data_IF_309519059552
#
_entry.id   IF_309519059552
#
_cell.length_a   1.000
_cell.length_b   1.000
_cell.length_c   1.000
_cell.angle_alpha   90.00
_cell.angle_beta   90.00
_cell.angle_gamma   90.00
#
_symmetry.space_group_name_H-M   'P 1'
#
loop_
_entity.id
_entity.type
_entity.pdbx_description
1 polymer ?
#
# COMPACT_ATOMS: atom_id res chain seq x y z
N UNK A 1 -68.80 -77.95 35.29
CA UNK A 1 -68.62 -79.47 34.76
C UNK A 1 -68.26 -78.39 33.42
N UNK A 2 -66.88 -78.89 32.47
CA UNK A 2 -66.46 -79.28 31.23
C UNK A 2 -66.96 -78.12 30.56
N UNK A 3 -65.49 -77.51 30.29
CA UNK A 3 -64.39 -77.87 28.66
C UNK A 3 -65.11 -77.81 27.33
N UNK A 4 -64.49 -77.17 26.21
CA UNK A 4 -62.89 -76.76 26.19
C UNK A 4 -62.92 -76.14 24.63
N UNK A 5 -61.82 -76.26 24.05
CA UNK A 5 -61.57 -75.58 22.61
C UNK A 5 -62.19 -74.24 21.93
N UNK A 6 -61.15 -73.50 21.21
CA UNK A 6 -59.48 -73.27 21.07
C UNK A 6 -59.20 -71.87 20.28
N UNK A 7 -57.86 -71.60 20.88
CA UNK A 7 -57.13 -70.53 21.07
C UNK A 7 -56.19 -70.28 19.26
N UNK A 8 -56.61 -69.33 18.28
CA UNK A 8 -55.72 -68.66 17.80
C UNK A 8 -54.45 -67.85 18.04
N UNK A 9 -53.05 -68.22 18.12
CA UNK A 9 -52.02 -67.84 18.29
C UNK A 9 -51.27 -67.07 17.56
N UNK A 10 -51.07 -65.66 17.26
CA UNK A 10 -49.73 -65.37 16.91
C UNK A 10 -48.51 -64.64 17.51
N UNK A 11 -47.44 -65.90 16.78
CA UNK A 11 -45.83 -65.71 17.60
C UNK A 11 -44.91 -64.58 16.40
N UNK A 12 -44.81 -63.82 17.76
CA UNK A 12 -43.74 -62.54 17.28
C UNK A 12 -42.31 -63.02 18.20
N UNK A 13 -41.56 -63.19 17.57
CA UNK A 13 -39.91 -63.32 18.35
C UNK A 13 -39.30 -62.24 18.02
N UNK A 14 -38.85 -62.00 19.42
CA UNK A 14 -37.96 -60.92 20.14
C UNK A 14 -36.33 -60.90 19.72
N UNK A 15 -35.41 -60.97 19.02
CA UNK A 15 -33.92 -61.24 19.09
C UNK A 15 -33.18 -60.12 19.95
N UNK A 16 -32.70 -60.74 20.87
CA UNK A 16 -31.33 -59.37 21.40
C UNK A 16 -30.19 -59.64 20.79
N UNK A 17 -29.63 -58.41 20.42
CA UNK A 17 -28.75 -58.35 20.04
C UNK A 17 -28.11 -57.81 20.81
N UNK A 18 -26.76 -57.87 21.51
CA UNK A 18 -25.68 -57.58 22.67
C UNK A 18 -24.54 -56.38 21.78
N UNK A 19 -24.72 -55.38 21.84
CA UNK A 19 -23.55 -54.05 21.18
C UNK A 19 -22.49 -53.90 22.35
N UNK A 20 -21.37 -54.11 21.87
CA UNK A 20 -20.24 -54.30 22.63
C UNK A 20 -20.23 -52.42 22.31
N UNK A 21 -19.92 -51.53 23.69
CA UNK A 21 -19.16 -50.17 23.30
C UNK A 21 -18.04 -49.96 23.99
N UNK A 22 -16.93 -50.07 22.96
CA UNK A 22 -15.68 -49.65 22.85
C UNK A 22 -15.45 -48.26 23.07
N UNK A 23 -15.16 -47.90 24.10
CA UNK A 23 -15.07 -46.11 25.00
C UNK A 23 -13.68 -45.68 23.74
N UNK A 24 -13.90 -45.61 22.50
CA UNK A 24 -12.49 -44.52 21.55
C UNK A 24 -12.58 -43.58 22.54
N UNK A 25 -12.00 -43.11 23.07
CA UNK A 25 -11.05 -41.71 23.06
C UNK A 25 -10.86 -40.84 22.20
N UNK A 26 -11.93 -39.89 22.13
CA UNK A 26 -11.87 -38.59 21.12
C UNK A 26 -10.36 -38.50 21.00
N UNK A 27 -10.37 -38.58 19.45
CA UNK A 27 -8.90 -37.60 19.43
C UNK A 27 -8.86 -36.20 19.82
N UNK A 28 -8.23 -35.32 20.60
CA UNK A 28 -8.24 -33.75 20.63
C UNK A 28 -8.19 -33.56 19.34
N UNK A 29 -9.16 -32.59 18.79
CA UNK A 29 -9.47 -31.54 17.82
C UNK A 29 -8.39 -30.85 18.16
N UNK A 30 -7.42 -30.42 17.51
CA UNK A 30 -6.27 -29.36 18.00
C UNK A 30 -6.91 -28.02 16.80
N UNK A 31 -7.86 -27.40 18.09
CA UNK A 31 -8.61 -26.61 17.59
C UNK A 31 -7.78 -25.03 16.87
N UNK A 32 -8.13 -24.89 15.71
CA UNK A 32 -7.66 -23.90 15.15
C UNK A 32 -7.34 -22.68 15.87
N UNK A 33 -6.22 -22.29 15.90
CA UNK A 33 -5.49 -21.17 16.42
C UNK A 33 -6.65 -20.25 16.38
N UNK A 34 -6.97 -19.36 16.97
CA UNK A 34 -7.49 -18.18 16.89
C UNK A 34 -7.02 -17.51 15.88
N UNK A 35 -7.30 -16.51 14.90
CA UNK A 35 -7.14 -15.68 13.91
C UNK A 35 -7.89 -14.12 14.14
N UNK A 36 -6.87 -13.42 14.74
CA UNK A 36 -6.90 -12.31 15.07
C UNK A 36 -6.58 -10.67 13.40
N UNK A 37 -6.69 -11.40 12.52
CA UNK A 37 -6.38 -10.81 11.44
C UNK A 37 -5.54 -9.79 11.77
N UNK A 38 -4.24 -10.25 12.24
CA UNK A 38 -2.92 -9.32 12.66
C UNK A 38 -2.69 -8.00 11.92
N UNK A 39 -2.34 -8.98 10.57
CA UNK A 39 -1.95 -7.68 8.99
C UNK A 39 -2.78 -6.68 8.67
N UNK A 40 -4.43 -7.06 8.30
CA UNK A 40 -5.17 -5.98 8.00
C UNK A 40 -5.44 -5.02 9.63
N UNK A 41 -5.61 -5.70 10.82
CA UNK A 41 -6.42 -5.14 11.58
C UNK A 41 -5.05 -3.84 12.01
N UNK A 42 -3.49 -4.04 11.94
CA UNK A 42 -2.41 -3.36 12.40
C UNK A 42 -2.35 -2.32 11.09
N UNK A 43 -2.77 -2.54 9.79
CA UNK A 43 -2.35 -1.98 9.20
C UNK A 43 -3.91 -0.66 8.68
N UNK A 44 -5.30 -0.94 9.15
CA UNK A 44 -5.90 0.05 9.06
C UNK A 44 -5.46 1.28 10.24
N UNK A 45 -5.03 0.43 10.98
CA UNK A 45 -4.51 1.83 12.58
C UNK A 45 -3.23 2.44 11.64
N UNK A 46 -2.91 1.84 11.22
CA UNK A 46 -1.49 2.51 10.07
C UNK A 46 -2.17 3.77 9.44
N UNK A 47 -3.15 3.22 8.55
CA UNK A 47 -3.90 4.02 7.88
C UNK A 47 -5.08 4.79 8.06
N UNK A 48 -5.06 4.72 9.66
CA UNK A 48 -5.68 5.56 10.26
C UNK A 48 -4.79 7.22 10.95
N UNK A 49 -3.85 6.40 11.37
CA UNK A 49 -2.29 7.21 11.85
C UNK A 49 -1.78 8.38 10.69
N UNK A 50 -1.99 8.13 9.44
CA UNK A 50 -1.80 8.48 7.80
C UNK A 50 -2.96 9.76 7.87
N UNK A 51 -4.09 9.56 8.18
CA UNK A 51 -5.37 10.14 7.53
C UNK A 51 -5.15 11.23 8.78
N UNK A 52 -5.28 10.97 10.42
CA UNK A 52 -4.51 11.94 11.59
C UNK A 52 -3.98 12.85 11.54
N UNK A 53 -2.57 12.48 11.15
CA UNK A 53 -1.24 13.46 10.77
C UNK A 53 -1.54 14.40 9.56
N UNK A 54 -2.48 13.71 8.69
CA UNK A 54 -2.53 14.22 7.67
C UNK A 54 -0.91 14.42 6.46
N UNK A 55 -0.22 13.02 7.14
CA UNK A 55 1.13 12.62 6.27
C UNK A 55 1.43 13.43 4.98
N UNK A 56 2.32 13.17 5.03
CA UNK A 56 2.79 13.50 3.24
C UNK A 56 2.44 11.87 2.65
N UNK A 57 2.49 12.22 1.21
CA UNK A 57 2.99 10.82 0.66
C UNK A 57 4.24 9.90 1.11
N UNK A 58 4.96 10.77 1.15
CA UNK A 58 6.59 10.06 1.53
C UNK A 58 6.51 9.58 2.93
N UNK A 59 6.08 10.26 3.76
CA UNK A 59 6.29 9.72 5.19
C UNK A 59 4.85 9.02 5.21
N UNK A 60 3.80 8.21 4.47
CA UNK A 60 2.99 7.48 4.42
C UNK A 60 3.63 5.85 3.96
N UNK A 61 4.53 6.38 3.22
CA UNK A 61 4.96 5.07 2.23
C UNK A 61 5.84 4.67 3.16
N UNK A 62 6.63 5.55 4.18
CA UNK A 62 7.86 4.85 4.56
C UNK A 62 7.27 4.85 6.02
N UNK A 63 5.58 5.01 6.85
CA UNK A 63 5.27 4.51 7.76
C UNK A 63 4.80 2.82 7.42
N UNK A 64 4.24 2.43 6.38
CA UNK A 64 3.66 1.27 5.83
C UNK A 64 4.72 0.15 5.59
N UNK A 65 5.82 0.99 5.08
CA UNK A 65 7.28 0.31 4.79
C UNK A 65 7.91 -0.33 6.15
N UNK A 66 8.21 0.45 7.01
CA UNK A 66 8.22 0.43 8.80
C UNK A 66 7.50 -0.79 9.28
N UNK A 67 5.92 -0.66 8.92
CA UNK A 67 5.25 -1.57 9.81
C UNK A 67 5.51 -2.57 8.62
N UNK A 68 5.31 -3.19 7.66
CA UNK A 68 5.59 -4.01 7.00
C UNK A 68 6.44 -5.04 7.03
N UNK A 69 7.45 -4.63 7.37
CA UNK A 69 8.77 -4.77 7.41
C UNK A 69 8.83 -5.73 8.61
N UNK A 70 8.62 -4.94 9.85
CA UNK A 70 8.09 -5.22 11.12
C UNK A 70 7.52 -7.20 11.05
N UNK A 71 6.11 -6.54 10.71
CA UNK A 71 5.64 -7.73 10.98
C UNK A 71 6.04 -8.76 9.86
N UNK A 72 6.46 -8.71 8.81
CA UNK A 72 7.15 -9.86 7.75
C UNK A 72 8.37 -10.48 8.98
N UNK A 73 9.40 -9.58 9.28
CA UNK A 73 10.29 -10.16 9.95
C UNK A 73 9.72 -10.99 11.11
N UNK A 74 9.25 -10.18 11.89
CA UNK A 74 8.63 -11.06 13.09
C UNK A 74 8.14 -12.42 12.91
N UNK A 75 7.20 -12.57 11.76
CA UNK A 75 6.39 -13.97 11.50
C UNK A 75 7.22 -15.01 10.56
N UNK A 76 8.16 -14.32 9.69
CA UNK A 76 9.55 -15.13 9.26
C UNK A 76 9.94 -15.74 9.86
N UNK A 77 10.45 -14.79 11.03
CA UNK A 77 11.58 -15.21 12.36
C UNK A 77 10.88 -16.14 13.24
N UNK A 78 9.61 -16.91 12.96
CA UNK A 78 8.98 -17.90 14.05
C UNK A 78 9.02 -19.28 12.49
N UNK A 79 9.27 -18.97 11.19
CA UNK A 79 9.27 -20.17 11.04
C UNK A 79 10.36 -21.43 11.04
N UNK A 80 9.99 -22.49 10.64
CA UNK A 80 10.67 -23.62 10.49
C UNK A 80 12.28 -22.70 9.38
N UNK A 81 13.41 -23.55 9.54
CA UNK A 81 14.32 -23.01 9.02
C UNK A 81 14.14 -23.14 7.21
N UNK A 82 13.66 -24.32 7.26
CA UNK A 82 13.43 -24.87 5.68
C UNK A 82 12.27 -24.28 4.83
N UNK A 83 11.47 -23.26 5.62
CA UNK A 83 10.58 -22.60 5.09
C UNK A 83 10.59 -21.35 4.84
N UNK A 84 12.08 -20.75 5.99
CA UNK A 84 11.98 -19.21 5.79
C UNK A 84 12.65 -18.82 4.77
N UNK A 85 11.77 -17.03 4.56
CA UNK A 85 12.36 -16.33 3.62
C UNK A 85 13.41 -15.81 4.14
N UNK A 86 14.48 -15.25 2.93
CA UNK A 86 14.94 -13.92 3.56
C UNK A 86 14.22 -12.95 4.15
N UNK A 87 15.32 -12.06 5.18
CA UNK A 87 14.87 -11.53 6.24
C UNK A 87 14.65 -9.83 4.97
N UNK A 88 14.06 -9.17 5.44
CA UNK A 88 13.96 -7.94 5.03
C UNK A 88 14.80 -6.92 5.87
N UNK A 89 15.13 -7.08 7.25
CA UNK A 89 15.74 -6.40 7.84
C UNK A 89 16.23 -7.26 8.92
N UNK A 90 15.45 -8.00 10.01
CA UNK A 90 15.69 -8.79 10.77
C UNK A 90 15.67 -10.14 10.29
N UNK A 91 17.23 -10.72 10.81
CA UNK A 91 17.22 -12.20 10.72
C UNK A 91 17.37 -13.12 11.42
N UNK A 92 17.36 -13.04 12.38
CA UNK A 92 17.19 -13.74 13.87
C UNK A 92 16.15 -14.89 13.97
N UNK A 93 16.33 -15.88 14.34
CA UNK A 93 15.27 -17.09 15.03
C UNK A 93 14.77 -16.35 16.38
N UNK A 94 12.99 -16.52 16.13
CA UNK A 94 12.34 -16.25 17.09
C UNK A 94 12.22 -17.64 17.99
N UNK A 95 11.75 -17.34 19.14
CA UNK A 95 11.79 -18.35 20.31
C UNK A 95 10.59 -19.71 19.60
N UNK A 96 11.50 -20.76 19.94
CA UNK A 96 10.49 -21.87 19.61
C UNK A 96 8.95 -21.76 19.90
N UNK A 97 8.16 -22.32 19.61
CA UNK A 97 6.64 -22.25 20.15
C UNK A 97 6.13 -21.44 20.40
N UNK A 98 6.69 -19.88 19.97
CA UNK A 98 5.98 -18.33 20.23
C UNK A 98 5.31 -18.42 18.94
N UNK A 99 3.92 -17.60 19.25
CA UNK A 99 2.69 -17.24 18.80
C UNK A 99 2.95 -16.26 17.93
N UNK A 100 2.55 -16.67 15.81
CA UNK A 100 2.95 -16.09 15.30
C UNK A 100 2.15 -14.61 15.05
N UNK A 101 0.55 -14.82 15.13
CA UNK A 101 -0.65 -13.25 15.32
C UNK A 101 0.01 -12.44 16.75
N UNK A 102 0.26 -12.94 17.69
CA UNK A 102 1.05 -11.91 18.80
C UNK A 102 2.44 -11.56 18.72
N UNK A 103 3.45 -12.04 17.48
CA UNK A 103 4.22 -11.66 16.91
C UNK A 103 3.98 -10.68 15.96
N UNK A 104 3.02 -11.03 15.10
CA UNK A 104 2.46 -9.55 14.14
C UNK A 104 2.29 -8.55 14.97
N UNK A 105 1.39 -8.95 16.10
CA UNK A 105 0.61 -7.99 16.61
C UNK A 105 1.61 -7.03 18.05
N UNK A 106 3.15 -8.02 18.39
CA UNK A 106 3.66 -6.98 19.16
C UNK A 106 4.42 -6.31 18.39
N UNK A 107 4.81 -6.81 16.68
CA UNK A 107 6.30 -6.14 16.01
C UNK A 107 5.21 -4.67 15.35
N UNK A 108 3.94 -4.99 14.96
CA UNK A 108 3.22 -3.69 14.55
C UNK A 108 2.79 -2.89 15.39
N UNK A 109 2.89 -3.22 17.13
CA UNK A 109 2.46 -2.56 18.12
C UNK A 109 3.70 -1.50 18.56
N UNK A 110 4.92 -1.84 18.09
CA UNK A 110 6.10 -1.56 17.97
C UNK A 110 6.76 -0.48 17.45
N UNK A 111 6.10 -0.31 16.41
CA UNK A 111 6.24 0.60 15.13
C UNK A 111 5.14 1.63 15.52
N UNK A 112 4.16 1.70 15.53
CA UNK A 112 3.13 2.51 15.37
C UNK A 112 3.04 3.42 17.02
N UNK A 113 3.26 2.93 18.05
CA UNK A 113 3.54 3.71 19.45
C UNK A 113 5.00 4.76 18.87
N UNK A 114 5.95 4.42 18.45
CA UNK A 114 7.30 5.32 18.25
C UNK A 114 6.72 6.35 17.21
N UNK A 115 6.26 5.52 16.07
CA UNK A 115 5.80 6.58 14.78
C UNK A 115 4.62 7.80 15.01
N UNK A 116 4.01 7.32 15.93
CA UNK A 116 2.63 8.39 16.53
C UNK A 116 1.97 7.73 18.03
N UNK A 117 3.47 8.54 18.42
CA UNK A 117 3.33 8.66 20.35
C UNK A 117 2.30 9.06 20.67
N UNK A 118 1.30 9.96 20.48
CA UNK A 118 0.10 10.58 20.88
C UNK A 118 -1.01 9.77 20.63
N UNK A 119 -0.49 8.75 19.94
CA UNK A 119 -1.54 7.66 20.15
C UNK A 119 -1.52 6.51 20.38
N UNK A 120 -0.44 6.30 21.22
CA UNK A 120 0.41 5.12 22.06
C UNK A 120 -0.95 4.29 22.88
N UNK A 121 -2.06 4.94 23.42
CA UNK A 121 -2.63 4.89 24.52
C UNK A 121 -3.26 4.09 23.48
N UNK A 122 -4.15 3.88 22.09
CA UNK A 122 -5.43 3.23 21.11
C UNK A 122 -4.13 1.91 20.83
N UNK A 123 -3.17 1.95 20.52
CA UNK A 123 -2.35 1.28 20.04
C UNK A 123 -2.24 0.30 21.08
N UNK A 124 -2.03 0.22 22.21
CA UNK A 124 -1.87 -0.34 23.83
C UNK A 124 -3.04 -1.14 24.24
N UNK A 125 -4.10 -0.27 24.07
CA UNK A 125 -5.38 -0.60 23.99
C UNK A 125 -5.68 -2.01 22.95
N UNK A 126 -5.00 -2.13 21.38
CA UNK A 126 -5.34 -3.21 20.70
C UNK A 126 -4.68 -4.13 20.79
N UNK A 127 -3.78 -3.72 21.25
CA UNK A 127 -2.68 -4.49 21.57
C UNK A 127 -3.14 -5.57 22.76
N UNK A 128 -3.56 -5.33 23.94
CA UNK A 128 -4.43 -5.75 25.04
C UNK A 128 -5.21 -6.85 24.35
N UNK A 129 -6.37 -5.96 23.59
CA UNK A 129 -7.23 -6.74 23.31
C UNK A 129 -7.14 -7.75 21.79
N UNK A 130 -5.70 -7.65 21.55
CA UNK A 130 -5.54 -8.60 20.37
C UNK A 130 -4.81 -9.76 21.26
N UNK A 131 -3.75 -9.64 22.38
CA UNK A 131 -3.70 -10.69 23.01
C UNK A 131 -4.35 -11.37 24.26
N UNK A 132 -5.57 -10.95 24.52
CA UNK A 132 -6.65 -11.45 25.27
C UNK A 132 -7.35 -12.28 24.26
N UNK A 133 -7.34 -12.13 22.93
CA UNK A 133 -8.08 -13.04 21.83
C UNK A 133 -7.68 -14.25 22.23
N UNK A 134 -6.13 -13.94 21.65
CA UNK A 134 -4.96 -15.36 21.77
C UNK A 134 -5.22 -16.02 22.93
N UNK A 135 -5.38 -15.30 24.03
CA UNK A 135 -5.04 -16.02 25.34
C UNK A 135 -4.51 -15.97 26.06
N UNK A 136 -4.03 -16.14 27.42
CA UNK A 136 -2.69 -16.02 28.53
C UNK A 136 -1.71 -16.84 28.26
N UNK A 137 -1.26 -17.52 27.47
CA UNK A 137 -0.49 -18.69 27.24
C UNK A 137 1.20 -18.14 27.09
N UNK A 138 1.79 -19.23 27.33
CA UNK A 138 3.56 -18.91 27.01
C UNK A 138 3.62 -18.14 25.87
N UNK A 139 3.24 -19.10 24.77
CA UNK A 139 3.29 -19.14 23.41
C UNK A 139 3.08 -17.28 22.94
N UNK A 140 1.99 -16.98 23.83
CA UNK A 140 1.02 -15.66 23.24
C UNK A 140 2.29 -14.03 23.60
N UNK A 141 2.96 -14.76 25.20
CA UNK A 141 3.54 -13.91 25.66
C UNK A 141 4.57 -13.88 24.70
N UNK A 142 5.50 -14.51 24.35
CA UNK A 142 7.11 -15.09 23.59
C UNK A 142 6.32 -14.62 22.33
N UNK A 143 5.43 -14.27 21.51
CA UNK A 143 5.08 -14.12 20.48
C UNK A 143 5.39 -12.71 20.43
N UNK A 144 4.21 -12.19 21.15
CA UNK A 144 4.46 -10.35 21.55
C UNK A 144 5.57 -9.59 21.74
N UNK A 145 6.66 -10.44 22.71
CA UNK A 145 7.93 -9.96 23.06
C UNK A 145 8.63 -10.07 22.05
N UNK A 146 8.74 -11.09 21.16
CA UNK A 146 9.35 -11.19 20.01
C UNK A 146 9.26 -10.24 18.93
N UNK A 147 8.26 -10.48 18.78
CA UNK A 147 7.46 -8.70 17.92
C UNK A 147 7.75 -7.66 18.02
N UNK A 148 7.70 -7.54 19.12
CA UNK A 148 8.40 -6.29 19.52
C UNK A 148 9.49 -5.68 19.66
N UNK A 149 10.46 -6.70 19.91
CA UNK A 149 11.75 -6.31 19.36
C UNK A 149 12.45 -6.07 17.95
N UNK A 150 11.63 -7.14 17.38
CA UNK A 150 11.69 -6.90 15.54
C UNK A 150 11.58 -5.58 15.21
N UNK A 151 10.01 -5.06 15.72
CA UNK A 151 9.86 -3.85 15.37
C UNK A 151 10.38 -2.87 16.23
N UNK A 152 10.65 -2.66 17.19
CA UNK A 152 11.87 -2.22 17.47
C UNK A 152 12.79 -2.24 16.69
N UNK A 153 13.65 -2.70 16.40
CA UNK A 153 14.73 -2.74 15.32
C UNK A 153 14.72 -2.27 14.06
N UNK A 154 13.52 -2.42 13.99
CA UNK A 154 12.93 -1.43 11.94
C UNK A 154 12.96 -0.41 12.68
N UNK A 155 12.49 0.54 13.27
CA UNK A 155 12.69 1.91 13.47
C UNK A 155 13.76 2.91 14.26
N UNK A 156 14.72 1.30 14.92
CA UNK A 156 15.55 2.35 15.11
C UNK A 156 16.86 1.76 13.93
N UNK A 157 16.44 1.27 13.03
CA UNK A 157 17.66 1.31 11.60
C UNK A 157 16.82 2.28 11.30
N UNK A 158 15.82 2.91 11.06
CA UNK A 158 15.45 3.62 10.39
C UNK A 158 15.11 4.91 11.02
N UNK A 159 15.91 5.26 12.02
CA UNK A 159 16.52 6.20 12.79
C UNK A 159 17.16 7.64 12.12
N UNK A 160 17.93 7.40 11.23
CA UNK A 160 18.77 7.90 10.78
C UNK A 160 19.06 7.79 8.83
N UNK A 161 17.61 7.62 8.78
CA UNK A 161 17.69 6.80 7.02
C UNK A 161 17.90 8.17 5.79
N UNK A 162 17.64 8.92 6.87
CA UNK A 162 17.99 10.66 5.83
C UNK A 162 16.56 11.63 5.82
N UNK A 163 15.74 10.65 6.27
CA UNK A 163 14.22 11.33 6.01
C UNK A 163 14.24 12.33 7.08
N UNK A 164 14.48 12.97 7.36
CA UNK A 164 15.11 13.99 8.60
C UNK A 164 16.17 14.37 8.58
N UNK A 165 16.45 16.07 8.97
CA UNK A 165 15.66 16.99 8.76
C UNK A 165 15.05 17.16 7.62
N UNK A 166 13.75 17.98 7.39
CA UNK A 166 12.84 18.41 6.45
C UNK A 166 14.24 19.14 5.65
N UNK A 167 14.01 19.42 4.12
CA UNK A 167 14.81 20.09 3.52
C UNK A 167 14.38 20.10 2.32
N UNK A 168 14.50 21.55 1.77
CA UNK A 168 13.75 22.61 1.32
C UNK A 168 14.23 23.02 -0.27
N UNK A 169 13.78 22.86 -1.61
CA UNK A 169 14.36 23.34 -2.72
C UNK A 169 13.48 24.93 -3.01
N UNK A 170 14.27 25.85 -2.94
CA UNK A 170 13.26 26.97 -3.05
C UNK A 170 13.21 27.68 -4.07
N UNK A 171 12.02 28.54 -4.54
CA UNK A 171 11.42 28.95 -5.90
C UNK A 171 12.10 29.29 -7.04
N UNK A 172 11.71 28.83 -8.05
CA UNK A 172 12.55 28.66 -8.88
C UNK A 172 11.92 30.13 -9.83
N UNK A 173 12.79 30.41 -11.14
CA UNK A 173 12.13 31.74 -11.94
C UNK A 173 12.57 31.21 -13.27
N UNK A 174 11.97 31.92 -14.77
CA UNK A 174 11.94 31.91 -15.67
C UNK A 174 10.96 30.22 -16.62
N UNK A 175 11.26 30.21 -17.99
CA UNK A 175 10.45 29.47 -18.68
C UNK A 175 10.25 27.69 -18.23
N UNK A 176 9.63 27.28 -17.88
CA UNK A 176 9.99 25.89 -18.17
C UNK A 176 10.30 25.19 -16.09
N UNK A 177 10.35 25.96 -14.93
CA UNK A 177 10.47 26.65 -13.90
C UNK A 177 10.16 26.61 -13.09
N UNK A 178 9.41 25.44 -11.91
CA UNK A 178 8.48 25.18 -11.05
C UNK A 178 8.56 26.58 -10.36
N UNK A 179 7.53 27.30 -9.62
CA UNK A 179 7.42 28.58 -9.36
C UNK A 179 7.51 28.81 -7.51
N UNK A 180 7.47 27.98 -7.32
CA UNK A 180 7.12 28.07 -5.19
C UNK A 180 8.15 27.21 -4.74
N UNK A 181 8.33 27.45 -3.99
CA UNK A 181 9.32 26.70 -2.72
C UNK A 181 8.41 25.45 -2.57
N UNK A 182 9.27 24.12 -2.50
CA UNK A 182 9.19 22.74 -1.79
C UNK A 182 9.78 22.47 -0.75
N UNK A 183 8.95 21.74 -0.05
CA UNK A 183 9.64 21.32 1.32
C UNK A 183 9.54 19.74 0.79
N UNK A 184 10.35 18.90 1.55
CA UNK A 184 10.15 17.67 1.63
C UNK A 184 11.35 16.85 0.88
N UNK A 185 12.31 17.38 0.17
CA UNK A 185 13.11 16.86 -0.85
C UNK A 185 14.12 16.40 -0.37
N UNK A 186 14.44 16.32 0.81
CA UNK A 186 15.64 15.08 1.65
C UNK A 186 15.05 13.61 1.14
N UNK A 187 13.79 13.42 0.63
CA UNK A 187 13.12 11.85 0.15
C UNK A 187 13.98 11.98 -0.67
N UNK A 188 15.00 12.30 -2.16
CA UNK A 188 15.53 12.06 -2.78
C UNK A 188 17.14 10.98 -2.40
N UNK A 189 17.35 11.50 -1.11
CA UNK A 189 18.57 10.94 -0.39
C UNK A 189 18.11 9.39 0.74
N UNK A 190 17.02 9.68 0.99
CA UNK A 190 16.23 8.31 1.89
C UNK A 190 16.92 7.23 1.58
N UNK A 191 17.64 6.50 2.81
CA UNK A 191 18.14 5.07 2.37
C UNK A 191 17.13 4.08 2.05
N UNK A 192 17.08 3.59 0.47
CA UNK A 192 15.45 2.25 0.54
C UNK A 192 15.47 1.44 1.46
N UNK A 193 14.81 0.91 1.35
CA UNK A 193 14.17 -0.15 2.08
C UNK A 193 14.97 -1.98 1.16
N UNK A 194 14.31 -2.01 -0.39
CA UNK A 194 14.89 -2.80 -0.58
C UNK A 194 15.61 -2.68 -1.81
N UNK A 195 15.47 -1.51 -2.50
CA UNK A 195 16.42 -0.98 -3.53
C UNK A 195 17.53 -1.15 -3.43
N UNK A 196 18.46 -1.28 -4.26
CA UNK A 196 19.80 -1.11 -4.41
C UNK A 196 20.38 0.10 -4.76
N UNK A 197 19.68 0.67 -5.93
CA UNK A 197 20.21 1.66 -6.43
C UNK A 197 19.46 2.72 -6.54
N UNK A 198 18.60 3.53 -6.25
CA UNK A 198 17.55 4.24 -6.55
C UNK A 198 17.70 5.07 -8.02
N UNK A 199 18.77 5.51 -7.99
CA UNK A 199 19.38 6.73 -8.90
C UNK A 199 19.01 5.86 -10.44
N UNK A 200 19.41 4.34 -10.83
CA UNK A 200 18.93 4.05 -11.61
C UNK A 200 17.49 3.88 -12.23
N UNK A 201 16.89 4.34 -11.42
CA UNK A 201 14.81 4.44 -11.26
C UNK A 201 15.04 5.87 -11.84
N UNK A 202 15.62 6.62 -11.85
CA UNK A 202 15.65 8.58 -11.84
C UNK A 202 15.50 8.42 -13.56
N UNK A 203 13.98 8.90 -14.46
CA UNK A 203 14.12 8.88 -15.91
C UNK A 203 14.95 9.86 -16.26
N UNK A 204 15.18 9.92 -17.55
CA UNK A 204 16.26 11.12 -18.54
C UNK A 204 14.92 12.30 -18.35
N UNK A 205 15.59 13.62 -18.98
CA UNK A 205 14.48 14.99 -19.16
C UNK A 205 13.39 14.70 -19.04
N UNK A 206 12.16 15.47 -19.26
CA UNK A 206 11.06 15.87 -19.99
C UNK A 206 11.41 16.00 -21.53
N UNK A 207 10.47 16.52 -22.05
CA UNK A 207 10.72 16.75 -23.33
C UNK A 207 11.25 18.02 -23.12
N UNK A 208 12.10 18.70 -24.13
CA UNK A 208 11.87 19.92 -24.41
C UNK A 208 11.22 20.56 -24.40
N UNK A 209 11.06 22.31 -24.13
CA UNK A 209 9.74 22.92 -24.59
C UNK A 209 9.78 23.31 -25.95
N UNK A 210 10.83 23.07 -26.27
CA UNK A 210 10.58 23.77 -28.32
C UNK A 210 10.01 22.65 -29.08
N UNK A 211 9.86 21.70 -28.88
CA UNK A 211 9.72 20.04 -29.41
C UNK A 211 8.35 20.01 -29.27
N UNK A 212 8.01 19.27 -30.49
CA UNK A 212 6.30 18.64 -31.18
C UNK A 212 5.63 17.99 -30.11
N UNK A 213 6.73 16.98 -29.25
CA UNK A 213 6.59 16.09 -28.10
C UNK A 213 5.73 16.70 -26.58
N UNK A 214 6.74 18.28 -26.47
CA UNK A 214 6.06 18.61 -25.10
C UNK A 214 4.87 19.72 -25.92
N UNK A 215 4.75 20.14 -26.76
CA UNK A 215 3.78 20.95 -27.49
C UNK A 215 2.10 19.83 -27.21
N UNK A 216 2.31 18.71 -28.32
CA UNK A 216 1.22 17.60 -27.89
C UNK A 216 0.69 17.19 -26.22
N UNK A 217 1.56 17.19 -25.43
CA UNK A 217 1.01 16.59 -24.02
C UNK A 217 0.47 18.10 -23.11
N UNK A 218 1.31 19.41 -24.13
CA UNK A 218 0.45 20.56 -24.08
C UNK A 218 -1.11 20.50 -23.95
N UNK A 219 -1.22 20.47 -25.25
CA UNK A 219 -2.52 20.69 -26.15
C UNK A 219 -3.15 19.49 -25.19
N UNK A 220 -2.85 18.28 -25.15
CA UNK A 220 -3.80 17.54 -24.15
C UNK A 220 -3.94 17.77 -22.86
N UNK A 221 -3.16 18.63 -22.27
CA UNK A 221 -3.53 18.79 -20.61
C UNK A 221 -4.52 20.11 -21.01
N UNK A 222 -4.32 21.18 -21.92
CA UNK A 222 -4.62 22.42 -21.99
C UNK A 222 -6.55 22.05 -21.88
N UNK A 223 -6.65 20.56 -22.89
CA UNK A 223 -7.92 20.50 -22.93
C UNK A 223 -8.89 19.68 -21.92
N UNK A 224 -8.05 18.23 -22.14
CA UNK A 224 -8.68 17.96 -20.97
C UNK A 224 -8.76 18.07 -19.35
N UNK A 225 -7.72 18.96 -19.23
CA UNK A 225 -7.82 19.58 -17.60
C UNK A 225 -8.20 21.01 -17.42
N UNK A 226 -9.27 21.64 -18.62
CA UNK A 226 -9.42 23.06 -18.34
C UNK A 226 -10.27 23.27 -17.11
N UNK A 227 -10.53 23.45 -16.46
CA UNK A 227 -11.73 23.65 -15.31
C UNK A 227 -13.02 24.48 -15.89
N UNK A 228 -12.49 25.07 -17.00
CA UNK A 228 -14.10 25.94 -17.43
C UNK A 228 -14.88 25.16 -18.68
N UNK A 229 -14.20 23.98 -19.02
CA UNK A 229 -15.17 23.15 -19.63
C UNK A 229 -16.00 22.02 -19.09
N UNK A 230 -17.17 22.19 -18.73
CA UNK A 230 -18.03 21.13 -17.86
C UNK A 230 -17.49 19.76 -18.52
N UNK A 231 -17.11 18.62 -17.82
CA UNK A 231 -16.64 17.56 -18.11
C UNK A 231 -16.36 16.79 -16.91
N UNK A 232 -18.16 16.30 -16.59
CA UNK A 232 -18.47 15.72 -15.30
C UNK A 232 -17.50 14.24 -15.32
N UNK A 233 -17.34 13.60 -16.03
CA UNK A 233 -16.60 12.16 -15.79
C UNK A 233 -15.25 12.30 -15.57
N UNK A 234 -14.49 13.31 -16.19
CA UNK A 234 -13.23 13.62 -16.10
C UNK A 234 -13.18 14.47 -14.73
N UNK A 235 -14.27 14.87 -14.45
CA UNK A 235 -13.79 15.25 -13.34
C UNK A 235 -14.05 14.51 -11.87
N UNK A 236 -15.16 13.77 -11.68
CA UNK A 236 -15.04 12.13 -11.19
C UNK A 236 -14.20 11.56 -10.99
N UNK A 237 -13.58 11.16 -12.15
CA UNK A 237 -12.40 10.25 -12.17
C UNK A 237 -10.79 11.35 -11.67
N UNK A 238 -10.83 12.21 -11.63
CA UNK A 238 -9.78 13.43 -10.82
C UNK A 238 -10.12 13.25 -9.61
N UNK A 239 -11.45 13.37 -8.90
CA UNK A 239 -12.09 13.40 -7.59
C UNK A 239 -11.72 12.13 -6.88
N UNK A 240 -11.87 11.59 -7.39
CA UNK A 240 -11.51 9.73 -7.14
C UNK A 240 -10.14 9.47 -6.92
N UNK A 241 -9.27 9.49 -8.07
CA UNK A 241 -7.87 9.99 -7.82
C UNK A 241 -7.03 10.93 -6.73
N UNK A 242 -7.94 11.87 -6.46
CA UNK A 242 -7.13 12.85 -5.88
C UNK A 242 -6.47 13.32 -4.42
N UNK A 243 -6.97 12.48 -3.74
CA UNK A 243 -6.19 11.96 -1.83
C UNK A 243 -5.25 12.88 -1.53
N UNK A 244 -6.66 14.38 -1.00
CA UNK A 244 -5.86 15.27 -0.60
C UNK A 244 -5.14 14.92 1.21
N UNK A 245 -4.55 16.09 1.45
CA UNK A 245 -3.72 15.57 2.92
C UNK A 245 -5.26 15.16 4.11
N UNK A 246 -4.80 14.42 4.79
CA UNK A 246 -5.84 13.42 5.85
C UNK A 246 -6.61 11.90 4.74
N UNK A 247 -6.50 11.93 3.59
CA UNK A 247 -6.60 10.84 3.13
C UNK A 247 -5.58 9.76 3.33
N UNK A 248 -5.48 8.38 3.02
CA UNK A 248 -4.55 7.61 3.22
C UNK A 248 -3.23 7.97 2.48
N UNK A 249 -3.48 8.87 1.75
CA UNK A 249 -2.50 8.84 0.83
C UNK A 249 -2.35 7.79 -0.63
N UNK A 250 -1.59 7.99 -1.70
CA UNK A 250 -2.00 6.97 -2.81
C UNK A 250 -1.00 6.00 -2.60
N UNK A 251 0.09 6.05 -1.19
CA UNK A 251 0.69 4.22 -1.26
C UNK A 251 -0.26 4.13 -0.23
N UNK A 252 -1.00 4.35 0.36
CA UNK A 252 -2.05 3.82 1.37
C UNK A 252 -3.08 3.23 0.43
N UNK A 253 -3.65 3.98 -0.41
CA UNK A 253 -4.75 2.98 -1.27
C UNK A 253 -4.48 1.80 -1.94
N UNK A 254 -3.38 1.84 -2.01
CA UNK A 254 -2.49 0.44 -2.76
C UNK A 254 -2.47 -0.51 -1.99
N UNK A 255 -2.16 -0.11 -0.62
CA UNK A 255 -2.26 -1.30 0.52
C UNK A 255 -3.41 -1.25 1.02
N UNK A 256 -4.70 -0.61 0.61
CA UNK A 256 -6.29 -0.69 1.35
C UNK A 256 -6.51 -2.09 0.01
N UNK A 257 -6.45 -1.64 -1.15
CA UNK A 257 -6.56 -2.69 -2.90
C UNK A 257 -5.80 -4.37 -2.14
N UNK A 258 -4.39 -4.40 -1.72
CA UNK A 258 -3.93 -5.24 -1.51
C UNK A 258 -4.48 -5.96 -0.26
N UNK A 259 -4.99 -5.38 0.69
CA UNK A 259 -5.91 -6.19 1.77
C UNK A 259 -6.86 -6.48 1.71
N UNK A 260 -7.87 -5.80 0.90
CA UNK A 260 -9.00 -6.51 0.15
C UNK A 260 -9.13 -7.89 -0.87
N UNK A 261 -7.84 -7.79 -1.23
CA UNK A 261 -7.60 -8.84 -2.36
C UNK A 261 -7.13 -10.02 -1.45
N UNK A 262 -6.18 -10.03 -0.63
CA UNK A 262 -5.67 -10.61 0.17
C UNK A 262 -6.75 -11.74 1.14
N UNK A 263 -7.62 -10.73 1.52
CA UNK A 263 -9.10 -11.32 2.24
C UNK A 263 -9.76 -12.09 1.15
N UNK A 264 -10.41 -11.83 0.38
CA UNK A 264 -11.09 -12.53 -0.93
C UNK A 264 -10.24 -13.45 -1.39
N UNK A 265 -8.74 -13.55 -1.74
CA UNK A 265 -7.66 -14.84 -1.65
C UNK A 265 -7.71 -15.53 -0.81
N UNK A 266 -8.32 -15.32 0.52
CA UNK A 266 -7.96 -15.87 2.35
C UNK A 266 -6.71 -15.79 2.06
N UNK A 267 -5.73 -15.57 2.22
CA UNK A 267 -4.25 -15.53 2.28
C UNK A 267 -3.60 -15.82 3.64
N UNK A 268 -2.86 -16.64 3.87
CA UNK A 268 -2.61 -17.04 5.35
C UNK A 268 -1.69 -15.88 5.81
N UNK A 269 -1.01 -15.84 7.47
CA UNK A 269 -0.63 -14.90 7.89
C UNK A 269 0.46 -14.91 7.44
N UNK A 270 1.64 -15.66 7.38
CA UNK A 270 2.85 -15.15 6.76
C UNK A 270 2.90 -14.96 4.97
N UNK A 271 1.86 -15.04 4.40
CA UNK A 271 1.32 -14.71 2.79
C UNK A 271 1.35 -13.32 2.68
N UNK A 272 0.05 -13.25 3.81
CA UNK A 272 -0.44 -11.45 3.61
C UNK A 272 0.71 -10.62 4.54
N UNK A 273 2.00 -11.12 5.46
CA UNK A 273 2.85 -10.17 5.64
C UNK A 273 4.04 -10.29 4.82
N UNK A 274 3.81 -11.03 4.22
CA UNK A 274 4.65 -10.95 2.63
C UNK A 274 4.69 -9.87 1.44
N UNK A 275 2.86 -10.12 1.36
CA UNK A 275 2.50 -9.03 0.72
C UNK A 275 2.24 -7.55 0.73
N UNK A 276 2.05 -7.54 2.05
CA UNK A 276 1.97 -6.03 2.45
C UNK A 276 3.29 -5.18 2.46
N UNK A 277 4.83 -6.75 3.18
CA UNK A 277 5.94 -5.99 2.90
C UNK A 277 6.59 -5.62 1.89
N UNK A 278 6.66 -6.48 0.67
CA UNK A 278 6.58 -6.46 -0.83
C UNK A 278 6.28 -4.97 -1.38
N UNK A 279 4.96 -5.22 -1.08
CA UNK A 279 4.43 -3.64 -1.47
C UNK A 279 4.64 -2.63 -1.11
N UNK A 280 4.80 -2.25 0.56
CA UNK A 280 4.90 -1.01 0.74
C UNK A 280 6.56 -0.62 0.90
N UNK A 281 7.90 -1.78 0.90
CA UNK A 281 8.77 -1.54 0.44
C UNK A 281 8.84 -0.90 -0.96
N UNK A 282 8.21 -1.15 -1.73
CA UNK A 282 8.16 -1.33 -3.41
C UNK A 282 7.55 0.59 -3.31
N UNK A 283 6.19 0.78 -2.62
CA UNK A 283 5.90 1.68 -2.11
C UNK A 283 7.07 2.88 -1.69
N UNK A 284 7.32 2.94 -0.61
CA UNK A 284 8.74 3.73 -0.01
C UNK A 284 9.61 3.90 -1.21
N UNK A 285 10.60 3.29 -1.61
CA UNK A 285 11.65 2.82 -2.31
C UNK A 285 11.02 3.98 -3.79
N UNK A 286 10.01 3.69 -4.24
CA UNK A 286 9.49 4.77 -5.54
C UNK A 286 9.46 5.81 -5.22
N UNK A 287 9.39 6.24 -3.96
CA UNK A 287 9.26 7.86 -3.37
C UNK A 287 11.17 8.36 -3.92
N UNK A 288 11.58 7.88 -3.88
CA UNK A 288 13.40 8.27 -3.88
C UNK A 288 13.91 8.49 -5.34
N UNK A 289 13.10 7.61 -6.41
CA UNK A 289 13.46 8.19 -7.91
C UNK A 289 12.63 9.79 -7.94
N UNK A 290 11.28 9.28 -7.72
CA UNK A 290 10.64 10.22 -8.09
C UNK A 290 10.72 11.86 -7.40
N UNK A 291 10.95 11.92 -6.33
CA UNK A 291 11.35 13.03 -5.30
C UNK A 291 12.69 13.81 -6.34
N UNK A 292 14.02 12.69 -6.30
CA UNK A 292 14.79 13.33 -7.09
C UNK A 292 14.93 13.24 -8.45
N UNK A 293 13.64 13.11 -9.63
CA UNK A 293 13.55 13.71 -10.69
C UNK A 293 12.57 15.26 -10.69
N UNK A 294 11.52 15.04 -9.71
CA UNK A 294 11.27 16.62 -9.31
C UNK A 294 12.06 17.32 -9.39
N UNK A 295 13.22 17.20 -8.36
CA UNK A 295 14.46 18.30 -7.81
C UNK A 295 15.37 18.27 -8.73
N UNK A 296 15.26 17.54 -9.41
CA UNK A 296 16.60 17.65 -10.75
C UNK A 296 16.00 18.55 -11.91
N UNK A 297 14.70 18.03 -11.99
CA UNK A 297 14.11 19.22 -13.21
C UNK A 297 13.33 20.17 -12.78
N UNK A 298 12.79 20.00 -12.19
CA UNK A 298 11.86 21.86 -11.33
C UNK A 298 11.04 21.84 -12.90
N UNK A 299 10.22 20.95 -12.96
CA UNK A 299 9.38 21.49 -14.30
C UNK A 299 8.12 22.10 -14.06
N UNK A 300 7.59 23.19 -14.36
CA UNK A 300 6.84 23.91 -14.43
C UNK A 300 5.66 22.87 -14.66
N UNK A 301 4.05 23.56 -13.85
CA UNK A 301 3.18 22.57 -13.63
C UNK A 301 2.18 23.48 -14.80
N UNK A 302 1.40 22.54 -15.41
CA UNK A 302 0.46 22.70 -16.64
C UNK A 302 -0.26 24.24 -16.39
N UNK A 303 -0.94 24.91 -15.33
CA UNK A 303 -0.95 26.26 -15.35
C UNK A 303 -0.70 27.46 -15.44
N UNK A 304 0.70 27.28 -15.15
CA UNK A 304 1.81 28.09 -15.68
C UNK A 304 2.40 27.65 -16.46
N UNK A 305 2.43 26.88 -17.46
CA UNK A 305 2.83 26.16 -18.75
C UNK A 305 2.25 26.79 -20.10
N UNK A 306 0.94 26.97 -19.57
CA UNK A 306 -0.35 27.29 -20.45
C UNK A 306 -0.52 28.61 -20.45
N UNK A 307 -0.65 29.35 -19.23
CA UNK A 307 -0.80 30.47 -18.90
C UNK A 307 0.15 31.51 -19.86
N UNK A 308 1.50 30.62 -19.40
CA UNK A 308 3.39 31.50 -19.82
C UNK A 308 3.16 31.06 -21.21
N UNK A 309 2.89 30.44 -21.87
CA UNK A 309 3.36 29.60 -23.59
C UNK A 309 4.16 30.07 -24.14
N UNK A 310 4.20 31.77 -24.41
CA UNK A 310 4.53 32.80 -24.97
C UNK A 310 6.05 32.98 -24.51
N UNK A 311 6.35 32.34 -23.99
CA UNK A 311 7.86 32.50 -23.28
C UNK A 311 8.47 31.25 -23.41
N UNK A 312 7.92 29.79 -23.64
CA UNK A 312 8.09 28.45 -23.83
C UNK A 312 8.99 28.72 -24.77
N UNK A 313 9.34 29.37 -25.97
CA UNK A 313 9.75 29.22 -27.52
C UNK A 313 9.64 28.25 -28.51
N UNK A 314 8.14 28.06 -27.84
CA UNK A 314 7.93 26.88 -28.92
C UNK A 314 6.38 27.56 -29.50
N UNK A 315 6.15 27.58 -30.93
CA UNK A 315 5.27 28.63 -31.86
C UNK A 315 3.81 27.12 -32.23
N UNK A 316 3.88 26.28 -31.65
CA UNK A 316 2.90 25.37 -31.66
C UNK A 316 2.10 25.41 -30.05
N UNK A 317 2.69 26.27 -28.92
CA UNK A 317 2.06 26.37 -28.12
C UNK A 317 1.29 27.75 -27.97
N UNK A 318 0.19 27.29 -27.53
CA UNK A 318 -0.71 28.90 -27.54
C UNK A 318 -1.09 28.87 -26.29
N UNK A 319 -0.88 30.47 -25.53
CA UNK A 319 -0.72 30.91 -24.46
C UNK A 319 -2.50 31.29 -24.27
N UNK A 320 -3.10 30.79 -22.49
CA UNK A 320 -4.32 31.09 -22.61
C UNK A 320 -3.91 31.69 -20.83
N UNK A 321 -3.90 32.92 -20.83
CA UNK A 321 -3.79 33.53 -19.40
C UNK A 321 -4.96 33.18 -18.50
N UNK A 322 -6.22 33.51 -18.75
CA UNK A 322 -7.39 32.56 -18.00
C UNK A 322 -7.89 31.09 -17.64
N UNK A 323 -6.87 30.18 -18.14
CA UNK A 323 -6.57 28.66 -17.84
C UNK A 323 -6.80 28.32 -16.43
N UNK A 324 -7.43 27.68 -16.11
CA UNK A 324 -7.85 27.49 -14.67
C UNK A 324 -7.97 25.97 -14.45
N UNK A 325 -7.23 25.12 -13.66
CA UNK A 325 -6.64 23.59 -13.53
C UNK A 325 -8.44 22.75 -13.16
N UNK A 326 -8.86 22.04 -13.68
CA UNK A 326 -9.79 21.18 -13.16
C UNK A 326 -10.40 20.85 -11.64
N UNK A 327 -8.81 20.69 -11.32
CA UNK A 327 -8.81 20.00 -9.59
C UNK A 327 -8.19 21.71 -8.97
N UNK A 328 -8.99 22.74 -9.40
CA UNK A 328 -8.79 24.10 -8.59
C UNK A 328 -7.70 24.07 -8.09
N UNK A 329 -6.22 23.69 -8.44
CA UNK A 329 -5.08 24.04 -8.15
C UNK A 329 -3.72 23.98 -8.61
N UNK A 330 -2.71 24.37 -8.40
CA UNK A 330 -1.69 24.01 -9.53
C UNK A 330 -1.08 22.80 -9.06
N UNK A 331 -1.09 22.62 -7.79
CA UNK A 331 -0.38 21.61 -7.19
C UNK A 331 1.23 21.83 -6.14
N UNK A 332 1.70 21.57 -5.30
CA UNK A 332 2.09 21.91 -4.77
C UNK A 332 3.80 21.28 -4.64
N UNK A 333 4.33 20.79 -5.53
CA UNK A 333 5.53 19.92 -5.87
C UNK A 333 5.95 20.66 -7.26
N UNK A 334 7.04 20.83 -8.09
CA UNK A 334 7.64 20.14 -9.11
C UNK A 334 6.61 19.43 -10.38
N UNK A 335 6.64 19.44 -11.17
CA UNK A 335 5.95 18.44 -11.74
C UNK A 335 6.36 17.36 -12.60
N UNK A 336 7.20 17.14 -12.43
CA UNK A 336 7.75 16.03 -13.54
C UNK A 336 9.00 14.84 -12.82
N UNK A 337 8.66 13.97 -11.92
CA UNK A 337 7.45 13.08 -12.70
C UNK A 337 5.60 13.01 -11.88
N UNK A 338 4.76 12.84 -12.21
CA UNK A 338 4.05 12.00 -10.98
C UNK A 338 3.83 11.34 -10.58
N UNK A 339 4.32 11.37 -9.40
CA UNK A 339 4.32 10.75 -8.40
C UNK A 339 3.30 10.02 -7.89
N UNK A 340 1.83 10.22 -7.89
CA UNK A 340 0.43 9.50 -8.00
C UNK A 340 0.60 8.05 -9.25
N UNK A 341 1.10 8.81 -10.51
CA UNK A 341 1.35 7.77 -11.29
C UNK A 341 2.70 6.55 -11.03
N UNK A 342 3.48 6.94 -10.25
CA UNK A 342 4.35 6.35 -9.96
C UNK A 342 4.41 5.38 -8.65
N UNK A 343 3.55 5.76 -7.57
CA UNK A 343 3.12 5.48 -6.70
C UNK A 343 1.71 4.14 -7.09
N UNK A 344 1.16 4.33 -7.79
CA UNK A 344 0.39 3.45 -8.85
C UNK A 344 0.54 2.68 -9.47
N UNK A 345 1.48 2.32 -10.31
CA UNK A 345 2.31 1.60 -11.10
C UNK A 345 3.01 0.73 -10.44
N UNK A 346 3.37 1.06 -9.00
CA UNK A 346 4.32 -0.19 -8.54
C UNK A 346 3.56 -0.50 -7.52
N UNK A 347 2.73 -0.38 -6.97
CA UNK A 347 1.74 -1.04 -6.55
C UNK A 347 0.88 -1.60 -7.17
N UNK A 348 0.66 -1.68 -8.77
CA UNK A 348 -0.15 -2.41 -9.27
C UNK A 348 0.88 -3.54 -9.82
N UNK A 349 1.95 -3.40 -10.00
CA UNK A 349 3.35 -4.43 -10.55
C UNK A 349 3.71 -5.00 -9.07
N UNK A 350 3.71 -4.79 -8.16
CA UNK A 350 3.80 -5.49 -6.93
C UNK A 350 2.94 -6.64 -7.07
N UNK A 351 1.16 -5.95 -7.13
CA UNK A 351 0.40 -7.01 -6.86
C UNK A 351 0.22 -8.37 -7.65
N UNK A 352 0.39 -7.79 -9.11
CA UNK A 352 0.27 -8.29 -10.54
C UNK A 352 1.75 -9.40 -10.20
N UNK A 353 2.74 -9.35 -9.74
CA UNK A 353 3.62 -9.98 -9.40
C UNK A 353 3.54 -11.02 -8.45
N UNK A 354 3.26 -10.28 -7.39
CA UNK A 354 2.65 -11.34 -5.98
C UNK A 354 1.79 -12.56 -6.40
N UNK A 355 0.94 -12.30 -7.20
CA UNK A 355 -0.28 -13.33 -7.24
C UNK A 355 -0.43 -14.01 -8.88
N UNK A 356 0.88 -13.52 -9.64
CA UNK A 356 1.34 -14.14 -10.99
C UNK A 356 0.19 -13.87 -11.74
N UNK A 357 -0.86 -12.62 -11.65
CA UNK A 357 -1.38 -12.12 -12.78
C UNK A 357 -1.71 -10.84 -12.74
N UNK A 358 -2.03 -10.19 -13.28
CA UNK A 358 -2.89 -8.54 -13.66
C UNK A 358 -4.38 -8.77 -13.31
N UNK A 359 -5.18 -10.06 -13.74
CA UNK A 359 -6.14 -10.30 -14.21
C UNK A 359 -7.61 -10.78 -13.02
N UNK A 360 -7.20 -9.82 -11.71
CA UNK A 360 -8.06 -10.14 -10.67
C UNK A 360 -8.97 -8.69 -10.51
N UNK A 361 -10.03 -9.09 -10.78
CA UNK A 361 -11.23 -8.05 -10.54
C UNK A 361 -11.54 -7.74 -8.94
N UNK A 362 -10.91 -6.60 -8.67
CA UNK A 362 -11.85 -6.12 -7.30
C UNK A 362 -12.71 -4.98 -7.61
N UNK A 363 -13.17 -4.35 -6.66
CA UNK A 363 -14.25 -3.51 -6.37
C UNK A 363 -13.79 -2.30 -5.58
N UNK A 364 -12.81 -1.09 -5.26
CA UNK A 364 -12.43 -0.40 -4.39
C UNK A 364 -13.22 1.37 -4.36
N UNK A 365 -13.11 1.68 -3.15
CA UNK A 365 -13.46 2.98 -2.98
C UNK A 365 -12.21 3.98 -2.40
N UNK A 366 -11.46 4.85 -3.18
CA UNK A 366 -11.23 5.66 -2.81
C UNK A 366 -11.63 6.75 -1.34
N UNK A 367 -10.79 6.92 -0.28
CA UNK A 367 -10.59 8.09 0.43
C UNK A 367 -11.53 9.98 -0.13
N UNK A 368 -11.10 9.56 -1.67
CA UNK A 368 -11.57 11.04 -1.74
C UNK A 368 -12.93 10.55 -3.04
N UNK A 369 -13.56 9.42 -3.49
CA UNK A 369 -14.44 8.99 -4.09
C UNK A 369 -15.61 9.95 -3.84
N UNK A 370 -15.94 10.51 -5.04
CA UNK A 370 -17.37 11.17 -4.93
C UNK A 370 -18.57 10.39 -4.59
N UNK A 371 -19.17 10.57 -3.49
CA UNK A 371 -20.02 10.25 -2.53
C UNK A 371 -19.91 8.75 -2.09
N UNK A 372 -18.47 8.48 -1.74
CA UNK A 372 -17.93 7.47 -1.48
C UNK A 372 -18.60 6.12 -2.27
N UNK A 373 -18.34 6.33 -3.94
CA UNK A 373 -19.21 5.19 -4.40
C UNK A 373 -17.52 4.67 -5.13
N UNK A 374 -17.96 2.79 -5.32
CA UNK A 374 -16.91 1.90 -5.28
C UNK A 374 -17.11 2.44 -7.24
N UNK A 375 -15.65 2.03 -7.46
CA UNK A 375 -15.15 1.73 -8.68
C UNK A 375 -15.06 0.34 -8.63
N UNK A 376 -15.25 -0.49 -9.95
CA UNK A 376 -14.77 -1.83 -10.07
C UNK A 376 -13.53 -2.20 -11.14
N UNK A 377 -12.43 -2.90 -11.07
CA UNK A 377 -11.78 -2.98 -11.82
C UNK A 377 -11.39 -4.24 -12.52
N UNK A 378 -11.00 -4.75 -13.79
CA UNK A 378 -10.93 -5.91 -14.21
C UNK A 378 -9.31 -6.29 -13.82
N UNK A 379 -8.37 -5.58 -13.23
CA UNK A 379 -7.16 -5.23 -13.17
C UNK A 379 -6.59 -4.68 -12.27
N UNK A 380 -5.31 -4.93 -11.60
CA UNK A 380 -4.51 -3.67 -11.18
C UNK A 380 -4.34 -2.89 -12.28
N UNK A 381 -3.68 -3.13 -13.26
CA UNK A 381 -2.80 -2.11 -13.84
C UNK A 381 -4.06 -1.28 -14.72
N UNK A 382 -5.51 -1.86 -15.12
CA UNK A 382 -6.53 -0.41 -15.27
C UNK A 382 -6.66 0.34 -13.70
N UNK A 383 -6.36 -0.11 -13.11
CA UNK A 383 -6.00 0.82 -11.60
C UNK A 383 -5.43 2.08 -11.82
N UNK A 384 -4.32 1.28 -11.71
CA UNK A 384 -3.08 2.10 -12.26
C UNK A 384 -3.12 3.47 -13.37
N UNK A 385 -3.32 2.66 -14.46
CA UNK A 385 -3.58 3.79 -15.64
C UNK A 385 -4.70 4.56 -15.24
N UNK A 386 -6.09 4.52 -14.64
CA UNK A 386 -6.91 5.50 -14.17
C UNK A 386 -6.56 6.14 -13.39
N UNK A 387 -5.24 5.80 -12.62
CA UNK A 387 -4.77 6.76 -11.53
C UNK A 387 -4.19 7.80 -11.88
N UNK A 388 -3.32 7.37 -12.88
CA UNK A 388 -1.63 7.93 -13.60
C UNK A 388 -3.10 8.91 -14.79
N UNK A 389 -3.87 8.60 -15.04
CA UNK A 389 -4.49 9.72 -16.26
C UNK A 389 -6.11 10.12 -15.53
N UNK A 390 -5.88 10.32 -13.96
CA UNK A 390 -6.51 11.33 -13.42
C UNK A 390 -5.78 12.63 -13.07
N UNK A 391 -4.34 12.44 -13.32
CA UNK A 391 -3.55 13.94 -12.83
C UNK A 391 -3.67 14.60 -14.43
N UNK A 392 -3.94 14.56 -15.49
CA UNK A 392 -4.25 14.97 -16.43
C UNK A 392 -5.33 15.11 -16.30
N UNK A 393 -6.35 14.48 -16.24
CA UNK A 393 -7.79 14.91 -15.97
C UNK A 393 -7.98 16.12 -14.99
N UNK A 394 -7.36 16.23 -14.28
CA UNK A 394 -7.55 17.37 -13.11
C UNK A 394 -6.27 18.52 -13.58
N UNK A 395 -5.49 18.36 -14.38
CA UNK A 395 -4.95 19.85 -15.42
C UNK A 395 -3.42 19.70 -14.50
N UNK A 396 -2.91 18.80 -13.38
CA UNK A 396 -2.40 19.01 -12.59
C UNK A 396 -0.55 18.47 -13.39
N UNK A 397 -0.94 17.72 -14.16
CA UNK A 397 0.46 16.75 -14.90
C UNK A 397 0.24 16.84 -15.86
N UNK A 398 1.10 16.46 -16.84
CA UNK A 398 1.37 16.48 -18.39
C UNK A 398 1.88 15.09 -18.58
N UNK A 399 0.89 14.09 -19.64
CA UNK A 399 0.88 13.21 -20.02
C UNK A 399 2.10 12.10 -20.67
N UNK A 400 3.21 13.21 -20.52
CA UNK A 400 4.56 12.23 -20.36
C UNK A 400 5.31 12.47 -19.48
N UNK A 401 4.92 13.15 -18.18
CA UNK A 401 4.97 12.69 -16.74
C UNK A 401 4.38 11.82 -16.41
N UNK A 402 2.77 11.72 -16.37
CA UNK A 402 2.60 9.88 -15.99
C UNK A 402 2.76 8.82 -16.80
N UNK A 403 3.59 9.07 -17.72
CA UNK A 403 4.23 7.61 -18.30
C UNK A 403 5.61 7.61 -18.27
N UNK A 404 6.22 8.57 -17.68
CA UNK A 404 7.72 8.57 -16.71
C UNK A 404 7.35 8.06 -15.56
N UNK A 405 5.95 8.39 -14.49
CA UNK A 405 5.82 8.13 -13.27
C UNK A 405 5.89 7.05 -13.20
N UNK A 406 4.70 6.42 -14.19
CA UNK A 406 4.81 5.03 -13.73
C UNK A 406 5.60 4.26 -14.58
N UNK A 407 6.49 4.10 -15.06
CA UNK A 407 7.77 3.74 -15.48
C UNK A 407 9.03 3.52 -14.35
N UNK A 408 8.93 4.59 -13.39
CA UNK A 408 9.33 4.85 -11.97
C UNK A 408 8.95 3.31 -11.62
N UNK A 409 7.72 3.47 -11.03
CA UNK A 409 7.15 2.17 -10.39
C UNK A 409 6.86 0.96 -10.38
N UNK A 410 7.17 1.04 -12.03
CA UNK A 410 7.37 -0.59 -12.63
C UNK A 410 8.47 -1.18 -12.10
N UNK A 411 9.39 0.14 -12.65
CA UNK A 411 10.92 -0.56 -12.60
C UNK A 411 11.53 -0.40 -11.18
N UNK A 412 11.27 -0.01 -9.89
CA UNK A 412 11.07 -0.08 -8.77
C UNK A 412 10.26 -1.42 -8.18
N UNK A 413 9.14 -1.65 -8.04
CA UNK A 413 8.78 -3.09 -7.67
C UNK A 413 8.90 -4.01 -8.54
N UNK A 414 9.39 -3.84 -9.80
CA UNK A 414 10.06 -5.41 -9.84
C UNK A 414 11.43 -5.66 -9.80
N UNK A 415 12.31 -5.03 -9.50
CA UNK A 415 13.35 -5.14 -8.56
C UNK A 415 13.09 -5.38 -6.97
N UNK A 416 12.82 -4.87 -6.40
CA UNK A 416 11.59 -5.21 -5.14
C UNK A 416 11.06 -6.84 -5.44
N UNK A 417 10.27 -7.23 -6.03
CA UNK A 417 9.92 -8.59 -6.38
C UNK A 417 11.08 -9.70 -6.56
N UNK A 418 11.74 -9.03 -7.42
CA UNK A 418 13.33 -9.89 -8.15
C UNK A 418 14.27 -10.40 -6.53
N UNK A 419 14.64 -9.43 -6.09
CA UNK A 419 15.45 -9.55 -4.98
C UNK A 419 14.93 -9.75 -3.20
N UNK A 420 13.95 -9.40 -3.11
CA UNK A 420 13.63 -8.96 -1.90
C UNK A 420 12.28 -10.03 -1.09
N UNK A 421 12.49 -11.12 -0.19
CA UNK A 421 12.07 -11.97 0.49
C UNK A 421 11.83 -13.31 -0.14
N UNK A 422 12.98 -13.76 -0.97
CA UNK A 422 12.78 -14.83 -1.68
C UNK A 422 13.07 -15.71 -0.92
N UNK A 423 12.61 -17.25 -1.06
CA UNK A 423 12.70 -18.42 -0.66
C UNK A 423 14.45 -18.77 -0.23
N UNK A 424 14.55 -19.34 0.89
CA UNK A 424 16.32 -19.70 1.19
C UNK A 424 16.12 -21.01 0.94
#
# INVERSE_FOLDING_TARGET
MRDREAVKKLLLIATMVLAGITAGTPAAAHGARPDIDSVRGWNELALSAVRVTRASDADAARLYAMLGVAVFDAVNGLRPSRERRTPALVGDAGPHGADPQAAAAGAAHAVLVRADADRAATYDARLAADLARLGSGTSVARGAAWGGRVGAAVVDARAGDGSRPVTTQPAGAGPGVFRAEWPGTQYRQVRPFAVADPAGHVPGPPPALTSTAYARAFDEVKSLGDGRVEAPDLLATYQFWSLPAGSVQPPGEWLRIALTVAADRRLGLGEQARLTALLTMALADTGVPTVAAKYTYRHWRPTTAIREADTDGNPATGPDPAWTARAGSVGGTPEYVSGHSAYSRAGATVLAGFFRTDRITFTHATDSAPGGVPRTYPGFSAAADEAGRSRVYGGQHFPFSDAAGQSIGRGVAREVLATSLLPR
#
